data_IF_726171099424
#
_entry.id   IF_726171099424
#
_cell.length_a   1.000
_cell.length_b   1.000
_cell.length_c   1.000
_cell.angle_alpha   90.00
_cell.angle_beta   90.00
_cell.angle_gamma   90.00
#
_symmetry.space_group_name_H-M   'P 1'
#
loop_
_entity.id
_entity.type
_entity.pdbx_description
1 polymer ?
#
# COMPACT_ATOMS: atom_id res chain seq x y z
N UNK A 1 26.40 12.65 10.77
CA UNK A 1 26.55 11.52 11.19
C UNK A 1 25.47 10.91 10.36
N UNK A 2 25.74 10.05 9.14
CA UNK A 2 25.27 9.31 7.77
C UNK A 2 25.26 8.09 8.21
N UNK A 3 23.19 8.02 8.93
CA UNK A 3 23.10 6.98 8.91
C UNK A 3 23.11 6.08 7.38
N UNK A 4 23.95 5.17 7.42
CA UNK A 4 23.67 4.57 5.93
C UNK A 4 22.61 3.78 5.86
N UNK A 5 21.57 4.17 5.63
CA UNK A 5 20.65 2.65 5.14
C UNK A 5 20.80 1.80 4.56
N UNK A 6 21.03 0.55 5.19
CA UNK A 6 21.76 -0.97 4.07
C UNK A 6 20.94 -1.41 3.13
N UNK A 7 20.69 -0.75 2.25
CA UNK A 7 20.32 -1.06 0.90
C UNK A 7 21.60 -2.30 0.61
N UNK A 8 21.54 -2.97 0.27
CA UNK A 8 22.67 -3.83 -0.60
C UNK A 8 22.52 -3.43 -2.17
N UNK A 9 22.76 -3.03 -3.10
CA UNK A 9 23.29 -2.91 -4.81
C UNK A 9 23.50 -3.84 -5.25
N UNK A 10 23.19 -5.17 -4.43
CA UNK A 10 23.56 -6.07 -5.36
C UNK A 10 22.35 -6.96 -5.67
N UNK A 11 22.73 -7.54 -7.28
CA UNK A 11 20.99 -8.39 -8.01
C UNK A 11 20.91 -9.35 -6.68
N UNK A 12 20.20 -9.27 -6.04
CA UNK A 12 19.05 -9.54 -5.23
C UNK A 12 17.98 -10.56 -6.29
N UNK A 13 17.82 -11.71 -5.13
CA UNK A 13 15.97 -12.05 -6.05
C UNK A 13 15.61 -11.56 -6.15
N UNK A 14 14.63 -11.45 -7.17
CA UNK A 14 13.48 -10.51 -7.10
C UNK A 14 12.53 -10.15 -6.24
N UNK A 15 12.22 -9.12 -5.49
CA UNK A 15 11.24 -9.04 -4.25
C UNK A 15 9.93 -9.68 -3.69
N UNK A 16 9.86 -10.56 -3.22
CA UNK A 16 8.55 -11.66 -3.53
C UNK A 16 7.45 -10.54 -2.47
N UNK A 17 6.45 -10.33 -3.35
CA UNK A 17 5.24 -9.32 -2.75
C UNK A 17 4.16 -10.11 -3.02
N UNK A 18 3.04 -9.65 -1.62
CA UNK A 18 1.99 -10.17 -1.71
C UNK A 18 0.72 -9.06 -1.85
N UNK A 19 -0.36 -8.65 -2.25
CA UNK A 19 -1.38 -8.10 -2.45
C UNK A 19 -2.26 -9.01 -1.47
N UNK A 20 -2.73 -8.07 -0.67
CA UNK A 20 -4.00 -8.26 -0.08
C UNK A 20 -5.08 -7.37 -0.06
N UNK A 21 -6.32 -7.71 -0.46
CA UNK A 21 -7.75 -6.91 -1.23
C UNK A 21 -7.23 -6.88 -2.74
N UNK A 22 -8.11 -7.55 -3.56
CA UNK A 22 -7.87 -7.64 -4.90
C UNK A 22 -9.51 -6.24 -5.53
N UNK A 23 -9.90 -5.77 -4.33
CA UNK A 23 -10.35 -4.78 -5.39
C UNK A 23 -9.87 -4.04 -6.45
N UNK A 24 -10.68 -2.78 -6.92
CA UNK A 24 -9.81 -2.39 -8.21
C UNK A 24 -8.14 -1.70 -7.97
N UNK A 25 -8.07 -1.17 -6.76
CA UNK A 25 -6.45 -0.64 -6.43
C UNK A 25 -5.70 -1.87 -6.23
N UNK A 26 -6.15 -2.87 -5.83
CA UNK A 26 -5.23 -4.40 -5.47
C UNK A 26 -5.08 -5.00 -6.55
N UNK A 27 -5.69 -5.15 -7.54
CA UNK A 27 -5.28 -5.44 -9.17
C UNK A 27 -4.99 -4.60 -9.91
N UNK A 28 -4.60 -3.30 -9.86
CA UNK A 28 -3.71 -2.49 -10.37
C UNK A 28 -2.25 -2.84 -9.96
N UNK A 29 -2.35 -2.67 -8.42
CA UNK A 29 -1.01 -2.91 -7.79
C UNK A 29 -0.38 -4.67 -8.14
N UNK A 30 -1.29 -5.43 -8.19
CA UNK A 30 -0.98 -6.49 -8.68
C UNK A 30 -0.62 -6.82 -10.36
N UNK A 31 -1.14 -6.02 -11.24
CA UNK A 31 -0.71 -5.74 -12.50
C UNK A 31 0.79 -5.05 -12.43
N UNK A 32 1.08 -4.00 -11.43
CA UNK A 32 2.03 -3.22 -11.72
C UNK A 32 3.33 -4.55 -11.36
N UNK A 33 3.28 -4.68 -10.02
CA UNK A 33 4.16 -5.74 -9.30
C UNK A 33 4.40 -7.15 -10.49
N UNK A 34 3.64 -7.55 -11.11
CA UNK A 34 3.83 -9.02 -11.99
C UNK A 34 4.67 -8.33 -13.59
N UNK A 35 4.68 -6.94 -13.32
CA UNK A 35 5.30 -6.43 -14.63
C UNK A 35 6.13 -5.37 -14.55
N UNK A 36 6.76 -5.64 -12.93
CA UNK A 36 7.92 -5.28 -12.49
C UNK A 36 9.19 -6.47 -12.54
N UNK A 37 10.84 -5.81 -13.54
CA UNK A 37 12.00 -6.43 -12.79
C UNK A 37 12.53 -6.33 -11.98
N UNK A 38 11.65 -5.78 -10.84
CA UNK A 38 12.47 -5.93 -9.46
C UNK A 38 12.37 -7.17 -8.37
N UNK A 39 10.71 -7.00 -8.77
CA UNK A 39 10.04 -7.76 -7.89
C UNK A 39 8.82 -8.87 -8.69
N UNK A 40 8.38 -9.88 -7.70
CA UNK A 40 7.67 -11.24 -8.12
C UNK A 40 6.33 -10.68 -7.38
N UNK A 41 5.01 -10.85 -8.33
CA UNK A 41 4.22 -11.22 -7.35
C UNK A 41 3.46 -12.70 -7.21
N UNK A 42 4.03 -12.76 -5.47
CA UNK A 42 4.05 -14.22 -5.15
C UNK A 42 2.86 -14.71 -4.18
N UNK A 43 1.66 -13.59 -4.34
CA UNK A 43 0.66 -14.39 -3.85
C UNK A 43 -0.55 -13.07 -4.11
N UNK A 44 -1.77 -13.72 -4.15
CA UNK A 44 -3.02 -12.75 -3.73
C UNK A 44 -3.68 -13.13 -2.43
N UNK A 45 -4.49 -12.20 -1.80
CA UNK A 45 -5.09 -12.99 -0.71
C UNK A 45 -6.67 -11.56 -0.98
N UNK A 46 -7.94 -12.32 -0.71
CA UNK A 46 -8.85 -11.81 -0.58
C UNK A 46 -9.96 -12.64 -0.07
N UNK A 47 -10.86 -11.86 1.02
CA UNK A 47 -12.38 -12.57 1.38
C UNK A 47 -13.06 -13.24 0.51
N UNK A 48 -13.50 -12.36 -0.60
CA UNK A 48 -14.41 -12.86 -1.29
C UNK A 48 -13.72 -13.70 -2.28
N UNK A 49 -14.04 -15.04 -2.41
CA UNK A 49 -13.75 -16.13 -3.51
C UNK A 49 -14.35 -15.79 -4.56
N UNK A 50 -14.61 -14.79 -5.25
CA UNK A 50 -14.91 -14.26 -6.44
C UNK A 50 -14.03 -14.05 -7.74
N UNK A 51 -12.83 -13.16 -6.86
CA UNK A 51 -11.84 -13.00 -7.03
C UNK A 51 -10.72 -14.27 -6.95
N UNK A 52 -10.95 -15.36 -6.98
CA UNK A 52 -10.08 -16.93 -7.20
C UNK A 52 -9.77 -16.86 -8.90
N UNK A 53 -10.91 -16.49 -9.59
CA UNK A 53 -10.83 -16.75 -11.33
C UNK A 53 -9.59 -15.45 -11.76
N UNK A 54 -9.45 -14.51 -10.97
CA UNK A 54 -8.58 -13.31 -11.56
C UNK A 54 -7.09 -13.85 -10.95
N UNK A 55 -6.79 -14.35 -9.80
CA UNK A 55 -5.40 -14.86 -9.56
C UNK A 55 -5.46 -16.32 -10.34
N UNK A 56 -6.29 -17.09 -10.87
CA UNK A 56 -6.05 -18.17 -11.83
C UNK A 56 -5.46 -17.41 -13.17
N UNK A 57 -5.98 -16.08 -13.09
CA UNK A 57 -5.58 -15.53 -14.72
C UNK A 57 -4.82 -15.13 -14.74
N UNK A 58 -4.07 -14.75 -14.12
CA UNK A 58 -2.68 -13.89 -13.34
C UNK A 58 -1.67 -14.97 -13.26
N UNK A 59 -1.96 -16.60 -12.76
CA UNK A 59 -1.27 -17.57 -13.09
C UNK A 59 -0.41 -17.18 -11.19
N UNK A 60 -1.49 -16.81 -10.56
CA UNK A 60 -0.73 -16.29 -8.78
C UNK A 60 -1.60 -17.26 -8.12
N UNK A 61 -0.96 -17.88 -6.74
CA UNK A 61 -1.53 -18.28 -5.71
C UNK A 61 -2.83 -17.01 -4.97
N UNK A 62 -4.03 -17.44 -5.13
CA UNK A 62 -5.12 -17.37 -3.83
C UNK A 62 -5.28 -17.56 -2.68
N UNK A 63 -5.60 -16.50 -1.78
CA UNK A 63 -5.38 -17.15 -0.01
C UNK A 63 -6.80 -16.08 0.21
N UNK A 64 -7.47 -16.91 0.82
CA UNK A 64 -9.10 -16.68 1.64
C UNK A 64 -8.06 -15.76 2.87
N UNK A 65 -7.19 -16.00 3.40
CA UNK A 65 -6.61 -16.05 5.15
C UNK A 65 -5.45 -15.27 4.67
N UNK A 66 -5.00 -13.80 5.02
CA UNK A 66 -4.00 -13.52 5.51
C UNK A 66 -2.80 -14.10 5.71
N UNK A 67 -2.94 -14.66 7.03
CA UNK A 67 -2.13 -15.57 8.12
C UNK A 67 -1.68 -16.57 7.24
N UNK A 68 -2.43 -17.31 7.00
CA UNK A 68 -2.05 -18.59 5.48
C UNK A 68 -0.61 -17.98 4.76
N UNK A 69 -1.81 -17.29 3.95
CA UNK A 69 -0.60 -16.22 2.53
C UNK A 69 0.67 -16.12 3.45
N UNK A 70 0.84 -15.33 4.47
CA UNK A 70 2.11 -14.96 4.75
C UNK A 70 3.20 -16.16 5.44
N UNK A 71 2.30 -16.92 5.64
CA UNK A 71 2.86 -18.36 6.52
C UNK A 71 3.60 -19.00 4.94
N UNK A 72 2.78 -19.52 3.93
CA UNK A 72 2.92 -20.01 3.24
C UNK A 72 4.13 -19.74 1.87
N UNK A 73 3.79 -18.33 1.80
CA UNK A 73 4.48 -17.54 0.68
C UNK A 73 5.77 -16.74 1.49
N UNK A 74 5.74 -16.39 2.60
CA UNK A 74 6.85 -15.81 3.03
C UNK A 74 7.52 -14.53 2.84
N UNK A 75 6.71 -13.59 1.94
CA UNK A 75 7.10 -12.65 1.53
C UNK A 75 7.90 -11.53 1.84
N UNK A 76 8.63 -10.77 0.93
CA UNK A 76 9.27 -9.71 1.66
C UNK A 76 8.88 -8.19 2.07
N UNK A 77 7.76 -8.07 1.42
CA UNK A 77 6.38 -7.40 1.69
C UNK A 77 5.14 -7.42 1.16
N UNK A 78 3.91 -6.40 1.34
CA UNK A 78 2.85 -6.58 1.55
C UNK A 78 2.11 -5.33 1.49
N UNK A 79 1.39 -5.51 0.14
CA UNK A 79 0.58 -4.38 -0.27
C UNK A 79 -0.85 -4.46 0.22
N UNK A 80 -1.36 -3.68 0.74
CA UNK A 80 -2.84 -4.05 2.10
C UNK A 80 -3.17 -3.11 1.41
N UNK A 81 -4.67 -3.47 -0.03
CA UNK A 81 -5.68 -2.73 -0.32
C UNK A 81 -6.89 -3.25 0.30
N UNK A 82 -7.24 -3.23 1.27
CA UNK A 82 -8.33 -3.75 2.25
C UNK A 82 -9.41 -2.45 1.85
N UNK A 83 -10.19 -2.58 2.57
CA UNK A 83 -11.09 -1.55 3.02
C UNK A 83 -10.39 -1.00 4.34
N UNK A 84 -10.42 0.38 4.56
CA UNK A 84 -9.88 1.41 5.88
C UNK A 84 -9.99 0.85 7.04
N UNK A 85 -11.15 0.45 7.19
CA UNK A 85 -11.62 -0.58 8.53
C UNK A 85 -10.37 -1.73 8.99
N UNK A 86 -10.14 -2.32 7.97
CA UNK A 86 -9.40 -3.40 8.46
C UNK A 86 -7.66 -3.60 8.09
N UNK A 87 -7.30 -2.08 7.43
CA UNK A 87 -6.01 -1.92 7.35
C UNK A 87 -4.82 -2.22 8.69
N UNK A 88 -5.59 -2.27 10.01
CA UNK A 88 -4.65 -2.20 11.00
C UNK A 88 -4.83 -3.72 11.44
N UNK A 89 -5.71 -4.51 11.50
CA UNK A 89 -5.68 -5.92 11.29
C UNK A 89 -4.94 -6.73 10.52
N UNK A 90 -4.84 -6.66 9.44
CA UNK A 90 -4.06 -7.16 8.04
C UNK A 90 -2.57 -6.09 8.90
N UNK A 91 -2.12 -5.09 8.71
CA UNK A 91 -0.66 -4.67 9.19
C UNK A 91 -0.09 -5.64 10.53
N UNK A 92 -0.71 -5.62 11.55
CA UNK A 92 -0.54 -6.31 12.59
C UNK A 92 -0.27 -7.65 12.07
N UNK A 93 -0.81 -8.14 11.13
CA UNK A 93 -0.22 -9.95 10.93
C UNK A 93 0.92 -9.63 9.87
N UNK A 94 1.23 -8.88 9.25
CA UNK A 94 2.24 -8.48 8.41
C UNK A 94 3.30 -8.24 9.60
N UNK A 95 3.00 -7.54 10.37
CA UNK A 95 4.18 -6.47 11.01
C UNK A 95 4.75 -7.64 12.22
N UNK A 96 3.98 -8.37 12.76
CA UNK A 96 4.26 -10.03 13.61
C UNK A 96 5.15 -11.11 12.58
N UNK A 97 4.99 -11.19 11.66
CA UNK A 97 5.65 -11.84 10.98
C UNK A 97 6.76 -11.40 10.18
N UNK A 98 7.53 -10.25 10.71
CA UNK A 98 8.17 -9.43 9.92
C UNK A 98 8.41 -8.95 8.66
N UNK A 99 7.46 -8.91 8.01
CA UNK A 99 6.96 -8.46 6.87
C UNK A 99 6.89 -6.84 6.58
N UNK A 100 7.07 -6.38 5.38
CA UNK A 100 7.27 -4.64 5.41
C UNK A 100 6.29 -4.35 4.63
N UNK A 101 5.65 -3.60 5.13
CA UNK A 101 4.00 -2.94 4.52
C UNK A 101 4.31 -1.56 3.72
N UNK A 102 3.08 -1.82 2.66
CA UNK A 102 2.78 -0.46 1.78
C UNK A 102 0.87 -0.59 2.29
N UNK A 103 0.73 0.47 2.81
CA UNK A 103 -0.53 0.65 3.20
C UNK A 103 -1.43 1.18 2.14
N UNK A 104 -2.45 0.94 1.51
CA UNK A 104 -2.97 2.13 0.41
C UNK A 104 -3.95 3.49 1.10
N UNK A 105 -4.24 4.33 0.78
CA UNK A 105 -4.42 5.66 1.34
C UNK A 105 -6.28 5.34 2.05
N UNK A 106 -6.70 6.02 2.89
CA UNK A 106 -5.75 6.24 4.22
C UNK A 106 -5.14 5.32 5.08
N UNK A 107 -4.12 5.46 5.88
CA UNK A 107 -3.29 5.11 6.91
C UNK A 107 -5.12 4.10 7.32
N UNK A 108 -5.59 4.24 8.07
CA UNK A 108 -7.15 4.02 8.58
C UNK A 108 -8.09 4.82 8.71
N UNK A 109 -9.28 4.08 9.28
CA UNK A 109 -10.18 5.62 9.50
C UNK A 109 -10.13 5.99 10.70
N UNK A 110 -9.63 6.05 11.65
CA UNK A 110 -9.57 6.46 13.07
C UNK A 110 -8.08 6.49 13.20
N UNK A 111 -8.10 7.60 13.61
CA UNK A 111 -6.50 7.97 14.58
C UNK A 111 -5.74 7.53 15.27
N UNK A 112 -6.52 6.42 16.27
CA UNK A 112 -6.22 5.48 17.07
C UNK A 112 -5.37 4.73 16.12
N UNK A 113 -6.52 3.75 15.51
CA UNK A 113 -6.27 2.50 14.77
C UNK A 113 -4.71 3.32 13.81
N UNK A 114 -4.59 4.36 13.57
CA UNK A 114 -3.37 4.80 12.89
C UNK A 114 -2.46 4.78 13.75
N UNK A 115 -2.60 4.97 14.82
CA UNK A 115 -1.29 5.36 16.02
C UNK A 115 -0.55 3.69 16.08
N UNK A 116 -1.82 3.17 16.30
CA UNK A 116 -1.62 1.65 16.39
C UNK A 116 -0.70 0.82 15.42
N UNK A 117 -1.07 1.36 14.21
CA UNK A 117 -0.55 1.03 13.07
C UNK A 117 0.98 1.14 13.44
N UNK A 118 1.31 2.69 13.11
CA UNK A 118 3.11 2.82 13.73
C UNK A 118 3.54 2.35 14.46
N UNK A 119 3.24 2.03 15.69
CA UNK A 119 3.41 1.64 17.33
C UNK A 119 3.57 -0.09 16.93
N UNK A 120 2.80 -0.91 15.89
CA UNK A 120 3.56 -2.23 15.90
C UNK A 120 4.32 -2.12 14.90
N UNK A 121 4.61 -1.38 13.92
CA UNK A 121 5.63 -1.63 12.87
C UNK A 121 6.90 -0.97 13.43
N UNK A 122 7.02 0.23 14.53
CA UNK A 122 8.15 0.09 15.40
C UNK A 122 8.53 -0.85 16.22
N UNK A 123 7.51 -1.35 17.23
CA UNK A 123 7.89 -2.92 18.02
C UNK A 123 8.65 -3.51 17.45
N UNK A 124 8.08 -4.48 16.34
CA UNK A 124 8.47 -5.07 15.00
C UNK A 124 9.52 -5.08 13.96
N UNK A 125 10.11 -3.55 14.15
CA UNK A 125 11.26 -3.87 13.15
C UNK A 125 10.88 -3.54 11.86
N UNK A 126 9.53 -3.68 11.50
CA UNK A 126 9.15 -3.39 10.09
C UNK A 126 9.20 -1.75 9.57
N UNK A 127 9.07 -1.73 8.43
CA UNK A 127 8.76 -0.58 7.29
C UNK A 127 7.79 -0.67 7.19
N UNK A 128 7.40 0.62 6.79
CA UNK A 128 5.74 1.19 6.35
C UNK A 128 5.55 2.03 5.80
N UNK A 129 4.79 1.88 4.32
CA UNK A 129 4.82 2.80 3.44
C UNK A 129 3.60 3.34 3.36
N UNK A 130 2.92 4.72 3.12
CA UNK A 130 1.32 4.67 3.02
C UNK A 130 1.53 4.92 1.55
N UNK A 131 0.11 4.67 0.61
CA UNK A 131 0.38 4.38 -0.96
C UNK A 131 -0.16 6.23 -1.12
N UNK A 132 0.63 7.19 -0.85
CA UNK A 132 0.60 8.64 -1.49
C UNK A 132 1.57 8.57 -2.76
N UNK A 133 0.98 7.22 -3.52
CA UNK A 133 1.77 7.61 -4.91
C UNK A 133 2.58 8.68 -5.75
N UNK A 134 1.17 9.87 -5.19
CA UNK A 134 1.62 10.79 -5.80
C UNK A 134 2.92 11.82 -5.60
N UNK A 135 3.47 11.29 -4.80
CA UNK A 135 4.86 11.83 -3.59
C UNK A 135 6.32 11.61 -4.98
N UNK A 136 5.80 10.49 -5.37
CA UNK A 136 6.83 10.36 -6.43
C UNK A 136 6.88 10.54 -7.99
N UNK A 137 5.55 11.55 -8.19
CA UNK A 137 5.76 12.60 -9.60
C UNK A 137 6.67 13.04 -9.63
N UNK A 138 7.66 12.77 -10.80
CA UNK A 138 8.38 13.97 -11.12
C UNK A 138 7.82 15.34 -11.00
N UNK A 139 6.85 15.90 -11.57
CA UNK A 139 6.02 17.42 -10.99
C UNK A 139 6.51 17.35 -9.90
N UNK A 140 5.91 16.71 -8.89
CA UNK A 140 5.90 17.23 -7.34
C UNK A 140 6.86 17.05 -7.13
N UNK A 141 7.95 16.35 -6.94
CA UNK A 141 9.44 16.28 -6.97
C UNK A 141 10.02 17.55 -7.61
N UNK A 142 10.26 17.82 -8.87
CA UNK A 142 10.10 19.38 -9.21
C UNK A 142 9.59 20.71 -8.15
N UNK A 143 8.38 20.44 -8.09
CA UNK A 143 7.69 21.38 -7.33
C UNK A 143 8.40 21.44 -5.64
N UNK A 144 9.20 20.62 -5.18
CA UNK A 144 9.51 20.26 -3.66
C UNK A 144 10.99 21.04 -3.98
N UNK A 145 11.89 20.77 -5.23
CA UNK A 145 12.95 21.08 -5.37
C UNK A 145 12.75 22.51 -5.15
N UNK A 146 12.08 23.10 -6.38
CA UNK A 146 11.95 24.40 -5.85
C UNK A 146 11.76 25.29 -4.96
N UNK A 147 10.67 24.71 -4.29
CA UNK A 147 10.31 25.30 -3.05
C UNK A 147 11.85 25.14 -1.72
N UNK A 148 12.25 24.17 -1.66
CA UNK A 148 13.74 23.69 -1.39
C UNK A 148 14.66 24.94 -1.25
N UNK A 149 15.04 24.92 -2.75
CA UNK A 149 16.04 25.57 -3.44
C UNK A 149 15.77 27.29 -3.20
N UNK A 150 14.63 27.65 -2.40
CA UNK A 150 14.31 29.24 -1.69
C UNK A 150 14.05 29.97 -3.34
N UNK A 151 13.72 29.06 -4.42
CA UNK A 151 14.03 29.87 -5.99
C UNK A 151 12.50 30.78 -5.67
N UNK A 152 11.31 30.86 -4.89
CA UNK A 152 10.41 31.32 -4.58
C UNK A 152 10.51 32.30 -3.85
N UNK A 153 11.10 32.68 -3.14
CA UNK A 153 11.76 33.40 -1.98
C UNK A 153 11.35 33.16 -0.58
N UNK A 154 10.64 33.80 -0.23
CA UNK A 154 9.99 33.85 1.38
C UNK A 154 8.44 33.47 0.73
N UNK A 155 8.08 32.64 1.29
CA UNK A 155 6.75 32.02 0.73
C UNK A 155 5.40 32.15 1.95
N UNK A 156 4.51 33.21 1.22
CA UNK A 156 3.71 33.62 2.14
C UNK A 156 2.26 32.67 2.10
N UNK A 157 1.99 31.89 1.11
CA UNK A 157 0.63 30.73 1.38
C UNK A 157 0.60 30.09 0.33
N UNK A 158 -0.01 29.00 0.38
CA UNK A 158 -0.51 27.86 -0.84
C UNK A 158 -2.19 28.01 -0.95
N UNK A 159 -2.06 27.29 -2.33
CA UNK A 159 -4.07 27.19 -2.45
C UNK A 159 -3.76 25.97 -3.11
N UNK A 160 -4.73 24.82 -2.48
CA UNK A 160 -4.60 23.45 -3.58
C UNK A 160 -6.31 23.64 -3.94
N UNK A 161 -6.62 23.39 -4.90
CA UNK A 161 -8.04 22.73 -5.42
C UNK A 161 -8.12 21.34 -5.98
N UNK A 162 -8.91 20.35 -4.67
CA UNK A 162 -8.99 19.00 -5.95
C UNK A 162 -10.83 18.57 -5.63
N UNK A 163 -10.96 19.22 -7.21
CA UNK A 163 -12.62 19.38 -7.67
C UNK A 163 -12.58 18.18 -8.44
N UNK A 164 -13.35 16.60 -8.21
CA UNK A 164 -13.39 16.06 -9.13
C UNK A 164 -14.81 15.38 -9.42
N UNK A 165 -15.62 14.94 -10.17
CA UNK A 165 -17.11 14.01 -10.37
C UNK A 165 -16.60 13.20 -10.44
N UNK A 166 -17.34 11.88 -9.17
CA UNK A 166 -17.21 10.62 -9.52
C UNK A 166 -18.46 10.37 -10.54
N UNK A 167 -18.12 9.26 -10.74
CA UNK A 167 -19.52 8.61 -11.74
C UNK A 167 -20.71 8.14 -10.77
N UNK A 168 -21.48 8.17 -10.82
CA UNK A 168 -22.51 7.38 -10.17
C UNK A 168 -22.56 6.06 -9.68
N UNK A 169 -21.88 5.03 -10.49
CA UNK A 169 -21.30 3.49 -10.20
C UNK A 169 -20.51 3.47 -9.05
N UNK A 170 -19.55 4.60 -9.06
CA UNK A 170 -18.28 4.55 -7.91
C UNK A 170 -18.95 4.39 -6.50
N UNK A 171 -20.11 4.40 -6.16
CA UNK A 171 -20.86 4.57 -4.79
C UNK A 171 -21.37 3.11 -4.78
N UNK A 172 -21.49 2.10 -6.18
CA UNK A 172 -22.33 0.51 -6.19
C UNK A 172 -21.43 -0.16 -5.04
N UNK A 173 -20.85 0.06 -4.51
CA UNK A 173 -20.02 -0.70 -3.06
C UNK A 173 -20.21 -0.52 -1.55
N UNK A 174 -20.63 -0.89 -1.07
CA UNK A 174 -21.69 -0.57 0.49
C UNK A 174 -20.63 -0.16 1.12
N UNK A 175 -19.14 -0.40 1.30
CA UNK A 175 -18.47 0.53 1.99
C UNK A 175 -17.77 1.71 1.42
N UNK A 176 -18.07 2.44 0.31
CA UNK A 176 -17.95 3.43 0.01
C UNK A 176 -19.07 4.71 0.47
N UNK A 177 -20.58 4.19 0.85
CA UNK A 177 -21.93 4.73 0.86
C UNK A 177 -22.04 4.88 2.80
N UNK A 178 -21.14 3.89 3.42
CA UNK A 178 -21.95 3.64 5.07
C UNK A 178 -20.61 3.93 5.71
N UNK A 179 -20.87 4.68 6.86
CA UNK A 179 -19.37 4.87 7.53
C UNK A 179 -18.84 3.97 7.99
N UNK A 180 -17.47 4.15 8.21
CA UNK A 180 -16.99 5.11 8.04
C UNK A 180 -16.12 5.31 7.11
N UNK A 181 -16.79 4.94 5.90
CA UNK A 181 -16.63 4.69 4.15
C UNK A 181 -16.01 6.00 3.93
N UNK A 182 -14.58 6.21 2.72
CA UNK A 182 -14.46 7.17 2.55
C UNK A 182 -14.52 7.33 1.27
#
# INVERSE_FOLDING_TARGET
MQMQVGWTDGMSAPIKIVVIGLGWIGRKHATLISSSDQCVLAGVCDVDSSHQSYAEQIGVPFYDNVDELISAVQPDGAVIATPNSHHFSVAQICARRKVDILIEKPIADTLVQSQRIVDVTKEQDVHVVIGHHRRHSPFIQMAKSVVENGELGKLVGAMMLWTLMKPADYFDVNWRTTRPGG
#
